data_IF_625343633949
#
_entry.id   IF_625343633949
#
_cell.length_a   1.000
_cell.length_b   1.000
_cell.length_c   1.000
_cell.angle_alpha   90.00
_cell.angle_beta   90.00
_cell.angle_gamma   90.00
#
_symmetry.space_group_name_H-M   'P 1'
#
loop_
_entity.id
_entity.type
_entity.pdbx_description
1 polymer ?
#
# COMPACT_ATOMS: atom_id res chain seq x y z
N UNK A 1 61.18 21.81 -5.76
CA UNK A 1 60.55 21.64 -4.99
C UNK A 1 58.95 20.50 -5.55
N UNK A 2 59.47 19.27 -4.85
CA UNK A 2 58.51 18.27 -5.59
C UNK A 2 57.14 18.18 -4.57
N UNK A 3 55.65 18.74 -4.83
CA UNK A 3 55.01 18.81 -3.71
C UNK A 3 54.20 17.62 -4.30
N UNK A 4 54.86 16.68 -2.75
CA UNK A 4 53.95 15.36 -2.60
C UNK A 4 52.38 15.35 -2.26
N UNK A 5 51.47 15.32 -3.31
CA UNK A 5 50.11 14.98 -2.88
C UNK A 5 49.76 13.98 -2.24
N UNK A 6 49.08 14.07 -1.25
CA UNK A 6 48.77 13.36 0.18
C UNK A 6 47.68 12.11 -0.70
N UNK A 7 47.60 10.98 -0.50
CA UNK A 7 46.45 10.19 -1.01
C UNK A 7 45.20 10.79 -0.49
N UNK A 8 44.32 11.14 -1.35
CA UNK A 8 43.15 11.34 -2.11
C UNK A 8 42.27 10.57 -0.63
N UNK A 9 41.80 10.74 0.38
CA UNK A 9 40.84 9.77 1.04
C UNK A 9 39.70 9.47 0.65
N UNK A 10 39.37 8.84 -0.12
CA UNK A 10 38.22 8.05 -0.49
C UNK A 10 37.48 7.93 0.47
N UNK A 11 36.10 8.66 -0.22
CA UNK A 11 35.23 8.10 1.20
C UNK A 11 34.54 7.41 0.88
N UNK A 12 34.59 6.66 2.08
CA UNK A 12 34.19 5.44 2.49
C UNK A 12 33.04 4.56 2.13
N UNK A 13 33.74 3.51 0.93
CA UNK A 13 32.61 2.49 0.25
C UNK A 13 31.66 2.35 1.19
N UNK A 14 29.84 2.83 0.90
CA UNK A 14 29.31 2.86 1.81
C UNK A 14 28.55 1.14 1.54
N UNK A 15 29.47 0.53 0.62
CA UNK A 15 28.93 -0.95 0.67
C UNK A 15 29.53 -1.76 1.33
N UNK A 16 30.71 -1.50 2.66
CA UNK A 16 31.77 -1.68 3.09
C UNK A 16 31.13 -2.25 4.16
N UNK A 17 30.04 -1.55 4.84
CA UNK A 17 29.50 -2.35 5.93
C UNK A 17 28.53 -3.58 5.48
N UNK A 18 28.00 -3.57 4.08
CA UNK A 18 27.25 -4.48 4.00
C UNK A 18 28.20 -5.97 2.87
N UNK A 19 29.44 -5.80 2.89
CA UNK A 19 29.70 -7.21 2.48
C UNK A 19 29.80 -8.00 3.31
N UNK A 20 30.08 -7.77 5.15
CA UNK A 20 30.71 -8.32 6.13
C UNK A 20 29.54 -9.73 6.64
N UNK A 21 28.80 -9.09 6.66
CA UNK A 21 27.21 -10.24 7.46
C UNK A 21 26.69 -11.41 6.23
N UNK A 22 27.09 -12.04 6.70
CA UNK A 22 26.56 -13.37 5.83
C UNK A 22 25.06 -13.47 5.02
N UNK A 23 24.99 -14.26 4.16
CA UNK A 23 24.28 -14.07 3.25
C UNK A 23 22.54 -14.60 4.22
N UNK A 24 22.78 -15.64 5.28
CA UNK A 24 21.93 -16.13 6.15
C UNK A 24 21.45 -15.64 7.48
N UNK A 25 22.54 -14.17 7.63
CA UNK A 25 22.09 -12.41 8.36
C UNK A 25 21.41 -12.32 7.86
N UNK A 26 21.65 -11.87 6.20
CA UNK A 26 20.78 -10.94 5.68
C UNK A 26 19.45 -11.28 5.04
N UNK A 27 19.31 -12.88 5.17
CA UNK A 27 17.62 -13.53 5.46
C UNK A 27 17.25 -13.68 6.62
N UNK A 28 17.54 -13.34 7.67
CA UNK A 28 17.52 -13.76 8.87
C UNK A 28 17.16 -11.82 9.15
N UNK A 29 17.68 -11.10 9.04
CA UNK A 29 17.05 -9.54 9.15
C UNK A 29 16.33 -9.41 8.17
N UNK A 30 15.40 -10.00 7.02
CA UNK A 30 14.62 -9.50 6.14
C UNK A 30 13.46 -10.36 6.79
N UNK A 31 13.14 -11.34 7.24
CA UNK A 31 12.39 -11.95 7.99
C UNK A 31 11.76 -11.27 9.26
N UNK A 32 12.86 -10.95 10.17
CA UNK A 32 12.79 -10.32 11.10
C UNK A 32 11.91 -8.87 10.99
N UNK A 33 12.17 -8.27 10.18
CA UNK A 33 11.42 -7.03 9.64
C UNK A 33 10.06 -6.96 8.88
N UNK A 34 9.97 -7.79 8.14
CA UNK A 34 8.78 -7.90 7.70
C UNK A 34 7.65 -9.10 8.84
N UNK A 35 8.24 -9.85 9.65
CA UNK A 35 7.17 -10.57 10.56
C UNK A 35 6.10 -9.74 11.27
N UNK A 36 6.23 -8.49 11.72
CA UNK A 36 5.66 -7.87 12.41
C UNK A 36 4.66 -7.04 11.35
N UNK A 37 4.54 -6.42 10.21
CA UNK A 37 3.67 -6.12 9.41
C UNK A 37 3.51 -7.39 8.60
N UNK A 38 3.75 -8.80 8.58
CA UNK A 38 3.43 -9.97 7.44
C UNK A 38 2.07 -10.50 8.37
N UNK A 39 2.48 -10.54 9.61
CA UNK A 39 1.30 -10.83 11.01
C UNK A 39 -0.19 -9.86 10.92
N UNK A 40 0.53 -8.56 10.64
CA UNK A 40 -1.23 -7.40 10.45
C UNK A 40 -1.64 -8.08 9.37
N UNK A 41 -1.31 -8.68 7.98
CA UNK A 41 -2.01 -9.04 7.10
C UNK A 41 -2.79 -10.14 7.24
N UNK A 42 -2.84 -10.93 8.27
CA UNK A 42 -3.21 -11.98 8.35
C UNK A 42 -5.27 -11.84 8.39
N UNK A 43 -5.58 -10.98 9.32
CA UNK A 43 -7.33 -10.82 9.03
C UNK A 43 -7.61 -10.30 7.66
N UNK A 44 -6.95 -9.99 7.22
CA UNK A 44 -7.32 -9.31 5.56
C UNK A 44 -7.09 -10.86 4.50
N UNK A 45 -6.45 -11.73 4.54
CA UNK A 45 -5.69 -12.51 3.93
C UNK A 45 -7.15 -13.27 4.36
N UNK A 46 -6.93 -13.88 5.83
CA UNK A 46 -8.07 -15.01 5.74
C UNK A 46 -9.79 -14.57 5.18
N UNK A 47 -9.88 -13.10 5.53
CA UNK A 47 -11.15 -12.61 5.10
C UNK A 47 -11.64 -12.39 3.28
N UNK A 48 -10.06 -12.59 2.32
CA UNK A 48 -9.80 -12.60 0.94
C UNK A 48 -10.21 -14.34 1.00
N UNK A 49 -9.64 -15.38 1.31
CA UNK A 49 -9.98 -16.34 1.44
C UNK A 49 -11.03 -17.05 1.33
N UNK A 50 -12.28 -16.33 2.57
CA UNK A 50 -13.63 -16.72 2.25
C UNK A 50 -14.15 -16.33 1.64
N UNK A 51 -13.61 -14.58 1.06
CA UNK A 51 -14.73 -14.44 0.46
C UNK A 51 -14.87 -15.28 -1.01
N UNK A 52 -13.14 -15.85 -1.12
CA UNK A 52 -13.47 -16.39 -2.64
C UNK A 52 -14.45 -17.57 -2.58
N UNK A 53 -14.33 -18.43 -1.27
CA UNK A 53 -15.10 -19.46 -1.14
C UNK A 53 -16.87 -18.72 -1.34
N UNK A 54 -17.52 -17.83 -0.74
CA UNK A 54 -18.97 -17.18 -0.95
C UNK A 54 -18.90 -16.73 -2.57
N UNK A 55 -18.19 -16.90 -2.94
CA UNK A 55 -17.93 -15.88 -4.50
C UNK A 55 -18.52 -17.55 -5.55
N UNK A 56 -18.60 -18.78 -4.91
CA UNK A 56 -18.83 -20.07 -5.10
C UNK A 56 -17.67 -20.63 -5.97
N UNK A 57 -16.22 -19.91 -5.92
CA UNK A 57 -15.08 -20.15 -6.46
C UNK A 57 -14.52 -21.63 -5.50
N UNK A 58 -13.65 -22.23 -6.42
CA UNK A 58 -12.62 -23.38 -5.67
C UNK A 58 -11.87 -22.88 -4.89
N UNK A 59 -11.85 -23.45 -3.72
CA UNK A 59 -10.41 -22.84 -2.69
C UNK A 59 -9.08 -22.57 -3.27
N UNK A 60 -8.44 -23.30 -4.09
CA UNK A 60 -6.93 -23.20 -4.70
C UNK A 60 -7.36 -22.28 -5.31
N UNK A 61 -8.22 -21.35 -5.59
CA UNK A 61 -8.71 -19.76 -6.28
C UNK A 61 -7.90 -18.95 -5.51
N UNK A 62 -8.18 -19.27 -4.11
CA UNK A 62 -7.55 -18.02 -3.27
C UNK A 62 -5.96 -18.56 -3.18
N UNK A 63 -5.37 -19.00 -3.19
CA UNK A 63 -3.71 -19.37 -3.32
C UNK A 63 -3.56 -18.95 -4.69
N UNK A 64 -4.20 -19.36 -5.33
CA UNK A 64 -3.58 -19.07 -7.28
C UNK A 64 -3.67 -17.02 -7.59
N UNK A 65 -4.16 -16.61 -6.93
CA UNK A 65 -4.70 -15.18 -6.84
C UNK A 65 -4.03 -14.54 -6.06
N UNK A 66 -3.19 -15.36 -4.89
CA UNK A 66 -2.34 -14.84 -3.71
C UNK A 66 -1.03 -14.58 -4.74
N UNK A 67 -0.89 -15.65 -5.32
CA UNK A 67 0.54 -16.11 -5.65
C UNK A 67 0.97 -15.48 -7.46
N UNK A 68 -0.13 -15.23 -7.67
CA UNK A 68 0.30 -15.20 -9.36
C UNK A 68 -0.25 -13.34 -9.49
N UNK A 69 -1.30 -12.84 -8.77
CA UNK A 69 -1.59 -11.45 -8.84
C UNK A 69 -0.52 -11.01 -7.58
N UNK A 70 -1.10 -11.37 -6.67
CA UNK A 70 -0.32 -10.64 -5.48
C UNK A 70 -0.60 -9.02 -5.24
N UNK A 71 -1.57 -8.39 -5.43
CA UNK A 71 -1.94 -7.10 -5.39
C UNK A 71 -2.60 -6.79 -4.34
N UNK A 72 -3.24 -7.62 -3.36
CA UNK A 72 -4.08 -7.55 -2.61
C UNK A 72 -5.56 -6.53 -2.86
N UNK A 73 -5.57 -5.29 -2.44
CA UNK A 73 -7.12 -4.45 -2.94
C UNK A 73 -7.48 -5.60 -4.50
N UNK A 74 -7.05 -5.76 -5.55
CA UNK A 74 -7.22 -6.25 -6.70
C UNK A 74 -8.19 -7.40 -6.62
N UNK A 75 -7.37 -8.06 -5.64
CA UNK A 75 -7.94 -9.30 -5.53
C UNK A 75 -9.06 -10.15 -4.90
N UNK A 76 -9.67 -9.12 -4.52
CA UNK A 76 -11.27 -8.68 -4.12
C UNK A 76 -12.18 -8.66 -4.74
N UNK A 77 -11.50 -7.62 -5.75
CA UNK A 77 -12.04 -7.22 -6.78
C UNK A 77 -12.28 -8.07 -7.93
N UNK A 78 -11.25 -9.16 -8.01
CA UNK A 78 -11.21 -9.98 -8.77
C UNK A 78 -11.73 -11.53 -8.54
N UNK A 79 -11.81 -11.60 -7.69
CA UNK A 79 -12.30 -12.99 -7.20
C UNK A 79 -14.24 -12.52 -7.65
N UNK A 80 -14.97 -11.64 -7.44
CA UNK A 80 -16.04 -11.30 -7.74
C UNK A 80 -15.98 -11.18 -9.43
N UNK A 81 -15.22 -10.28 -9.89
CA UNK A 81 -15.42 -10.38 -11.22
C UNK A 81 -15.01 -11.45 -12.06
N UNK A 82 -14.30 -12.52 -11.37
CA UNK A 82 -14.11 -13.73 -11.76
C UNK A 82 -15.77 -14.30 -11.89
N UNK A 83 -16.13 -14.68 -10.65
CA UNK A 83 -17.39 -14.94 -10.42
C UNK A 83 -18.63 -14.60 -11.50
N UNK A 84 -18.62 -13.15 -11.54
CA UNK A 84 -19.34 -12.68 -12.51
C UNK A 84 -19.46 -12.87 -13.86
N UNK A 85 -18.11 -13.82 -14.27
CA UNK A 85 -17.64 -13.46 -15.58
C UNK A 85 -17.62 -12.56 -16.46
N UNK A 86 -16.63 -11.55 -15.80
CA UNK A 86 -16.43 -10.03 -16.12
C UNK A 86 -15.78 -10.55 -17.50
N UNK A 87 -15.68 -9.75 -18.90
CA UNK A 87 -15.03 -9.44 -19.65
C UNK A 87 -13.56 -9.02 -19.19
N UNK A 88 -12.45 -9.23 -19.96
CA UNK A 88 -11.02 -9.65 -19.77
C UNK A 88 -10.88 -8.08 -19.86
N UNK A 89 -11.20 -7.45 -20.40
CA UNK A 89 -10.60 -5.79 -21.14
C UNK A 89 -11.16 -5.16 -19.40
N UNK A 90 -12.56 -5.13 -18.63
CA UNK A 90 -12.81 -4.79 -17.40
C UNK A 90 -11.93 -5.27 -16.38
N UNK A 91 -11.35 -6.42 -16.62
CA UNK A 91 -10.73 -6.75 -15.41
C UNK A 91 -9.47 -6.29 -15.82
N UNK A 92 -8.51 -5.73 -16.91
CA UNK A 92 -7.55 -5.70 -17.09
C UNK A 92 -7.40 -3.65 -16.59
N UNK A 93 -8.47 -3.11 -16.45
CA UNK A 93 -8.56 -1.61 -16.70
C UNK A 93 -9.26 -1.62 -15.27
N UNK A 94 -9.78 -2.56 -14.48
CA UNK A 94 -10.12 -2.29 -12.79
C UNK A 94 -8.45 -2.32 -12.39
N UNK A 95 -8.02 -3.59 -12.93
CA UNK A 95 -6.89 -4.11 -12.23
C UNK A 95 -5.70 -2.57 -12.42
N UNK A 96 -5.72 -1.94 -14.01
CA UNK A 96 -4.97 -0.94 -14.07
C UNK A 96 -5.24 0.24 -12.99
N UNK A 97 -6.61 0.63 -12.93
CA UNK A 97 -6.74 2.02 -11.83
C UNK A 97 -6.78 1.66 -10.68
N UNK A 98 -6.95 0.61 -10.00
CA UNK A 98 -6.92 0.04 -8.66
C UNK A 98 -5.60 0.34 -8.27
N UNK A 99 -4.01 -0.61 -9.50
CA UNK A 99 -3.11 -0.36 -8.88
C UNK A 99 -2.31 0.74 -9.49
N UNK A 100 -2.67 1.30 -9.90
CA UNK A 100 -1.78 2.71 -10.77
C UNK A 100 -1.06 3.22 -9.62
N UNK A 101 -1.53 2.92 -8.06
CA UNK A 101 -0.25 3.39 -7.12
C UNK A 101 0.96 3.00 -7.13
N UNK A 102 1.11 1.90 -7.57
CA UNK A 102 2.23 0.80 -7.79
C UNK A 102 3.27 1.51 -8.90
N UNK A 103 3.12 2.68 -10.03
CA UNK A 103 4.02 3.50 -10.27
C UNK A 103 4.55 4.49 -9.63
N UNK A 104 4.20 4.64 -8.76
CA UNK A 104 4.29 5.91 -7.57
C UNK A 104 5.95 5.25 -6.98
N UNK A 105 5.61 3.74 -6.70
CA UNK A 105 6.50 3.34 -5.53
C UNK A 105 7.97 2.68 -6.28
N UNK A 106 8.08 2.82 -7.89
CA UNK A 106 9.07 2.82 -8.88
C UNK A 106 9.87 3.74 -8.34
N UNK A 107 9.69 4.69 -7.86
CA UNK A 107 10.62 5.96 -8.24
C UNK A 107 11.53 6.00 -7.00
N UNK A 108 10.89 5.42 -5.89
CA UNK A 108 11.83 5.23 -4.41
C UNK A 108 12.06 4.31 -3.91
N UNK A 109 11.90 3.33 -4.62
CA UNK A 109 11.98 1.64 -4.18
C UNK A 109 13.62 1.14 -4.59
N UNK A 110 14.03 0.64 -4.02
CA UNK A 110 15.78 0.80 -4.20
C UNK A 110 16.14 -0.41 -4.63
N UNK A 111 15.40 -0.89 -5.94
CA UNK A 111 15.82 -1.71 -7.18
C UNK A 111 17.13 -1.66 -7.40
N UNK A 112 17.90 -0.98 -7.27
CA UNK A 112 19.79 -0.67 -7.54
C UNK A 112 20.44 -1.38 -6.42
N UNK A 113 19.85 -1.96 -5.58
CA UNK A 113 20.72 -3.14 -4.60
C UNK A 113 20.37 -4.34 -4.88
N UNK A 114 19.19 -4.77 -5.40
CA UNK A 114 18.82 -5.91 -6.42
C UNK A 114 19.94 -6.26 -7.44
N UNK A 115 21.18 -6.96 -7.62
CA UNK A 115 21.44 -7.23 -8.68
C UNK A 115 21.32 -7.96 -9.78
N UNK A 116 20.51 -8.89 -9.10
CA UNK A 116 19.98 -10.27 -10.70
C UNK A 116 18.78 -9.73 -11.61
N UNK A 117 18.60 -10.06 -12.16
CA UNK A 117 17.41 -10.26 -13.54
C UNK A 117 16.22 -10.32 -12.71
N UNK A 118 16.50 -12.04 -12.06
CA UNK A 118 14.92 -12.19 -11.39
C UNK A 118 14.66 -11.87 -10.57
N UNK A 119 15.41 -11.38 -9.40
CA UNK A 119 15.41 -10.74 -8.38
C UNK A 119 14.63 -9.61 -8.27
N UNK A 120 15.03 -8.60 -9.71
CA UNK A 120 14.71 -7.23 -10.32
C UNK A 120 13.43 -7.61 -10.35
N UNK A 121 12.91 -8.85 -11.57
CA UNK A 121 11.20 -9.13 -12.03
C UNK A 121 10.03 -9.35 -10.57
N UNK A 122 10.86 -10.18 -9.87
CA UNK A 122 10.45 -10.86 -8.27
C UNK A 122 10.01 -9.15 -6.90
N UNK A 123 11.04 -9.12 -7.52
CA UNK A 123 11.29 -7.65 -5.92
C UNK A 123 10.00 -6.08 -6.89
N UNK A 124 10.08 -6.38 -8.13
CA UNK A 124 8.82 -5.11 -8.66
C UNK A 124 7.64 -5.76 -8.52
N UNK A 125 7.51 -7.23 -8.81
CA UNK A 125 6.16 -7.85 -8.43
C UNK A 125 5.70 -8.15 -7.16
N UNK A 126 6.45 -8.36 -6.03
CA UNK A 126 6.18 -8.23 -4.90
C UNK A 126 5.94 -7.02 -4.08
N UNK A 127 6.11 -6.00 -4.78
CA UNK A 127 6.07 -4.78 -3.94
C UNK A 127 4.90 -4.06 -3.86
N UNK A 128 4.47 -4.16 -2.33
CA UNK A 128 3.44 -4.15 -1.70
C UNK A 128 3.63 -2.48 -1.06
N UNK A 129 1.87 -1.99 -0.45
CA UNK A 129 2.05 -0.52 -0.05
C UNK A 129 3.29 -1.02 1.54
N UNK A 130 2.89 -1.93 2.15
CA UNK A 130 3.92 -2.76 3.51
C UNK A 130 5.32 -2.58 3.19
N UNK A 131 5.46 -3.13 2.28
CA UNK A 131 6.96 -3.59 1.47
C UNK A 131 7.25 -2.32 1.66
N UNK A 132 6.77 -1.17 0.51
CA UNK A 132 7.66 0.09 0.33
C UNK A 132 7.14 0.81 1.84
N UNK A 133 6.91 0.97 2.33
CA UNK A 133 6.41 1.84 3.76
C UNK A 133 8.15 1.27 4.54
N UNK A 134 8.53 0.31 4.51
CA UNK A 134 9.44 -0.30 4.94
C UNK A 134 10.96 -0.27 4.30
N UNK A 135 10.52 -0.41 2.71
CA UNK A 135 11.85 0.03 1.62
C UNK A 135 12.05 1.46 1.54
N UNK A 136 11.39 2.41 1.97
CA UNK A 136 11.40 3.76 1.33
C UNK A 136 11.88 4.94 2.36
N UNK A 137 12.56 3.97 3.22
CA UNK A 137 13.71 4.90 4.14
C UNK A 137 15.10 4.88 4.38
N UNK A 138 15.44 6.11 4.18
CA UNK A 138 16.72 6.33 4.28
C UNK A 138 17.92 5.17 4.89
N UNK A 139 17.41 4.51 6.30
CA UNK A 139 18.17 2.98 6.56
C UNK A 139 18.38 2.54 5.07
N UNK A 140 16.55 1.61 4.64
CA UNK A 140 15.87 0.51 3.99
C UNK A 140 17.10 1.00 2.15
N UNK A 141 17.50 2.12 1.74
CA UNK A 141 18.89 2.31 0.58
C UNK A 141 20.24 1.61 1.02
N UNK A 142 20.47 1.25 2.07
CA UNK A 142 21.72 0.81 2.33
C UNK A 142 21.44 -0.94 2.84
N UNK A 143 19.77 -1.36 2.82
CA UNK A 143 20.44 -2.38 2.66
C UNK A 143 21.17 -4.06 1.44
N UNK A 144 21.06 -4.66 2.07
CA UNK A 144 20.80 -5.94 0.88
C UNK A 144 19.88 -6.12 -0.06
N UNK A 145 20.10 -6.21 -1.31
CA UNK A 145 19.01 -6.84 -2.29
C UNK A 145 18.20 -8.31 -1.83
N UNK A 146 19.29 -9.12 -1.18
CA UNK A 146 18.92 -9.97 -0.10
C UNK A 146 17.73 -9.93 0.86
N UNK A 147 18.02 -9.10 1.67
CA UNK A 147 16.81 -8.37 2.80
C UNK A 147 16.03 -7.89 2.62
N UNK A 148 15.45 -7.34 1.16
CA UNK A 148 14.75 -6.43 0.74
C UNK A 148 13.75 -7.73 -0.01
N UNK A 149 14.43 -8.66 -0.68
CA UNK A 149 14.01 -9.59 -1.33
C UNK A 149 13.15 -10.93 -0.30
N UNK A 150 14.08 -10.89 1.06
CA UNK A 150 13.50 -12.08 1.73
C UNK A 150 12.26 -10.86 2.70
N UNK A 151 12.30 -9.86 2.64
CA UNK A 151 11.05 -9.04 3.55
C UNK A 151 9.86 -9.19 2.75
N UNK A 152 10.13 -9.41 1.28
CA UNK A 152 8.75 -9.02 0.20
C UNK A 152 8.24 -10.77 0.37
N UNK A 153 9.29 -11.88 -0.08
CA UNK A 153 9.03 -13.23 0.27
C UNK A 153 8.42 -13.45 1.28
N UNK A 154 8.84 -12.90 2.58
CA UNK A 154 7.34 -12.93 3.78
C UNK A 154 6.91 -12.61 4.03
N UNK A 155 6.28 -11.05 2.76
CA UNK A 155 4.67 -10.68 3.14
C UNK A 155 4.03 -11.53 1.92
N UNK A 156 4.52 -11.95 1.29
CA UNK A 156 4.13 -13.11 -0.36
C UNK A 156 3.53 -14.73 1.06
N UNK A 157 4.27 -14.63 1.58
CA UNK A 157 4.31 -16.03 2.30
C UNK A 157 3.07 -16.01 3.47
N UNK A 158 2.88 -14.89 4.00
CA UNK A 158 1.85 -14.47 5.23
C UNK A 158 0.44 -14.35 4.35
N UNK A 159 0.68 -13.97 3.29
CA UNK A 159 -1.12 -13.31 2.11
C UNK A 159 -1.28 -14.86 1.93
N UNK A 160 -0.18 -15.27 1.18
CA UNK A 160 -0.88 -16.72 0.55
C UNK A 160 -1.38 -17.66 1.55
N UNK A 161 -0.45 -18.27 2.68
CA UNK A 161 -1.08 -18.94 3.53
C UNK A 161 -2.59 -18.23 4.35
N UNK A 162 -2.83 -17.26 5.04
CA UNK A 162 -3.16 -16.69 5.31
C UNK A 162 -4.74 -16.37 4.35
N UNK A 163 -4.81 -16.42 2.87
CA UNK A 163 -5.74 -16.47 2.07
C UNK A 163 -6.22 -18.14 1.76
N UNK A 164 -5.38 -18.87 2.18
CA UNK A 164 -5.63 -20.31 1.67
C UNK A 164 -6.11 -21.04 2.74
N UNK A 165 -5.61 -20.19 4.18
CA UNK A 165 -5.74 -20.78 5.44
C UNK A 165 -7.73 -20.39 5.44
N UNK A 166 -8.12 -19.12 5.42
CA UNK A 166 -9.27 -18.53 4.65
C UNK A 166 -10.19 -19.39 3.98
N UNK A 167 -10.12 -19.48 2.88
CA UNK A 167 -10.26 -20.29 1.89
C UNK A 167 -10.86 -21.87 2.33
N UNK A 168 -9.84 -22.37 3.14
CA UNK A 168 -10.14 -24.09 3.38
C UNK A 168 -11.20 -23.40 4.96
N UNK A 169 -11.13 -22.69 5.80
CA UNK A 169 -12.03 -22.49 6.75
C UNK A 169 -13.16 -22.09 6.58
N UNK A 170 -13.46 -20.97 4.82
CA UNK A 170 -14.82 -20.77 4.39
C UNK A 170 -15.22 -22.36 3.70
N UNK A 171 -14.63 -23.42 3.47
CA UNK A 171 -14.81 -24.34 2.85
C UNK A 171 -15.96 -25.48 3.88
N UNK A 172 -15.44 -25.04 4.84
CA UNK A 172 -15.68 -25.98 6.13
C UNK A 172 -17.14 -25.22 6.91
N UNK A 173 -17.46 -24.10 6.41
CA UNK A 173 -18.93 -23.41 6.98
C UNK A 173 -19.51 -24.32 6.00
N UNK A 174 -20.46 -24.36 6.39
CA UNK A 174 -21.82 -25.05 6.26
C UNK A 174 -22.56 -24.22 5.80
N UNK A 175 -23.19 -24.55 4.23
CA UNK A 175 -24.16 -23.53 3.22
C UNK A 175 -25.53 -22.81 4.43
N UNK A 176 -25.97 -23.29 5.15
CA UNK A 176 -26.98 -22.82 5.97
C UNK A 176 -26.65 -21.73 7.32
N UNK A 177 -25.24 -21.48 7.03
CA UNK A 177 -25.18 -19.99 7.43
C UNK A 177 -25.00 -18.60 6.49
N UNK A 178 -26.09 -18.01 6.98
CA UNK A 178 -26.32 -16.70 6.66
C UNK A 178 -25.64 -15.61 6.77
N UNK A 179 -25.35 -15.19 6.09
CA UNK A 179 -24.66 -13.50 6.63
C UNK A 179 -22.86 -13.56 6.18
N UNK A 180 -22.94 -14.57 5.48
CA UNK A 180 -21.04 -14.73 5.04
C UNK A 180 -21.19 -13.55 3.87
N UNK A 181 -22.19 -13.59 2.86
CA UNK A 181 -21.80 -12.31 1.98
C UNK A 181 -21.89 -10.85 2.13
N UNK A 182 -22.60 -10.68 3.80
CA UNK A 182 -22.63 -9.66 4.05
C UNK A 182 -20.41 -9.07 4.63
N UNK A 183 -19.98 -10.23 4.86
CA UNK A 183 -18.47 -10.17 4.88
C UNK A 183 -17.79 -8.84 3.73
N UNK A 184 -18.34 -8.89 2.49
CA UNK A 184 -17.43 -8.38 1.51
C UNK A 184 -18.20 -7.03 1.93
N UNK A 185 -19.11 -6.79 2.06
CA UNK A 185 -20.12 -5.09 2.28
C UNK A 185 -18.84 -4.61 3.56
N UNK A 186 -19.36 -5.86 4.99
CA UNK A 186 -17.75 -5.39 5.77
C UNK A 186 -16.79 -4.97 5.54
N UNK A 187 -15.92 -5.74 4.60
CA UNK A 187 -14.68 -4.86 4.20
C UNK A 187 -14.73 -3.86 3.26
N UNK A 188 -15.21 -3.84 2.43
CA UNK A 188 -15.43 -2.38 1.67
C UNK A 188 -15.68 -1.15 2.46
N UNK A 189 -16.77 -1.37 3.65
CA UNK A 189 -17.12 -0.26 3.96
C UNK A 189 -15.82 -0.15 5.17
N UNK A 190 -15.31 -0.93 5.76
CA UNK A 190 -14.00 -1.04 6.60
C UNK A 190 -12.79 0.00 6.15
N UNK A 191 -12.61 -0.54 4.87
CA UNK A 191 -11.83 0.27 3.51
C UNK A 191 -12.04 1.40 3.00
N UNK A 192 -13.29 2.02 3.25
CA UNK A 192 -13.89 3.44 3.30
C UNK A 192 -13.72 4.21 4.44
N UNK A 193 -13.86 3.58 5.72
CA UNK A 193 -13.51 4.23 6.57
C UNK A 193 -12.23 4.55 7.02
N UNK A 194 -11.48 3.51 6.72
CA UNK A 194 -10.11 3.74 6.86
C UNK A 194 -9.14 4.94 5.53
N UNK A 195 -9.81 5.07 4.82
CA UNK A 195 -9.55 5.57 3.46
C UNK A 195 -10.17 7.09 4.18
N UNK A 196 -11.50 7.29 4.79
CA UNK A 196 -11.85 8.19 5.29
C UNK A 196 -10.83 8.87 6.20
N UNK A 197 -10.44 8.09 7.51
CA UNK A 197 -9.60 8.72 8.62
C UNK A 197 -8.20 8.83 8.13
N UNK A 198 -7.35 8.34 7.08
CA UNK A 198 -6.30 8.93 6.56
C UNK A 198 -6.09 10.43 6.40
N UNK A 199 -6.92 10.77 5.58
CA UNK A 199 -7.69 12.17 4.99
C UNK A 199 -8.44 12.78 5.53
N UNK A 200 -8.79 12.35 6.12
CA UNK A 200 -10.16 13.14 7.39
C UNK A 200 -10.98 14.08 6.21
N UNK A 201 -11.66 14.22 4.99
CA UNK A 201 -12.08 14.34 4.20
C UNK A 201 -13.39 14.15 3.82
N UNK A 202 -14.34 15.17 4.51
CA UNK A 202 -15.60 14.58 4.30
C UNK A 202 -16.40 14.55 2.84
N UNK A 203 -15.43 15.67 1.98
CA UNK A 203 -15.64 15.90 0.46
C UNK A 203 -15.84 14.60 -0.54
N UNK A 204 -14.95 13.64 -0.30
CA UNK A 204 -14.32 12.93 -0.96
C UNK A 204 -15.05 11.52 -0.95
N UNK A 205 -15.52 11.11 0.34
CA UNK A 205 -16.51 9.62 0.30
C UNK A 205 -17.78 9.86 0.00
N UNK A 206 -18.23 11.63 0.17
CA UNK A 206 -19.74 11.85 -0.67
C UNK A 206 -19.42 12.04 -1.97
N UNK A 207 -18.94 12.10 -2.50
CA UNK A 207 -19.09 12.22 -3.86
C UNK A 207 -18.60 10.95 -5.05
N UNK A 208 -17.68 9.88 -4.41
CA UNK A 208 -17.64 8.25 -4.43
C UNK A 208 -18.72 8.25 -4.47
N UNK A 209 -19.77 8.01 -3.07
CA UNK A 209 -21.04 7.34 -3.09
C UNK A 209 -21.96 8.16 -4.00
N UNK A 210 -21.79 8.79 -4.50
CA UNK A 210 -23.09 10.05 -5.76
C UNK A 210 -22.01 9.18 -7.22
N UNK A 211 -21.19 9.13 -6.96
CA UNK A 211 -21.10 8.89 -8.31
C UNK A 211 -21.16 7.61 -8.71
N UNK A 212 -20.90 6.52 -7.70
CA UNK A 212 -21.83 5.28 -7.19
C UNK A 212 -22.82 5.30 -7.29
N UNK A 213 -23.70 5.64 -6.86
CA UNK A 213 -25.34 6.04 -7.11
C UNK A 213 -25.38 6.10 -8.76
N UNK A 214 -25.12 6.58 -9.31
CA UNK A 214 -25.33 7.06 -10.45
C UNK A 214 -24.66 6.47 -11.71
N UNK A 215 -23.77 5.96 -11.24
CA UNK A 215 -23.14 5.02 -12.16
C UNK A 215 -23.93 3.56 -11.93
N UNK A 216 -24.82 2.80 -10.55
CA UNK A 216 -25.72 1.91 -10.49
C UNK A 216 -26.67 2.43 -11.06
N UNK A 217 -27.19 3.65 -11.42
CA UNK A 217 -28.52 3.72 -11.65
C UNK A 217 -28.20 3.21 -13.63
N UNK A 218 -26.96 4.22 -14.19
CA UNK A 218 -26.84 4.12 -15.26
C UNK A 218 -26.62 2.76 -15.66
N UNK A 219 -25.89 2.07 -14.99
CA UNK A 219 -25.08 0.88 -15.63
C UNK A 219 -24.94 -0.48 -14.95
N UNK A 220 -26.13 -0.41 -14.08
CA UNK A 220 -26.40 -1.36 -13.69
C UNK A 220 -25.03 -2.34 -12.76
N UNK A 221 -25.04 -3.54 -13.15
CA UNK A 221 -24.13 -4.64 -12.72
C UNK A 221 -22.40 -4.18 -12.95
N UNK A 222 -22.46 -3.40 -14.57
CA UNK A 222 -21.07 -2.88 -15.12
C UNK A 222 -20.38 -1.81 -14.68
N UNK A 223 -21.48 -1.20 -13.30
CA UNK A 223 -21.20 0.27 -12.90
C UNK A 223 -19.84 0.31 -12.35
N UNK A 224 -19.05 -0.53 -12.04
CA UNK A 224 -17.88 -0.90 -11.15
C UNK A 224 -16.53 0.00 -12.18
N UNK A 225 -16.40 -0.13 -13.51
CA UNK A 225 -15.52 1.23 -13.98
C UNK A 225 -16.03 2.44 -14.53
N UNK A 226 -17.05 2.36 -15.10
CA UNK A 226 -17.64 3.99 -14.83
C UNK A 226 -17.48 4.67 -13.69
N UNK A 227 -17.69 3.92 -12.50
CA UNK A 227 -17.79 4.91 -11.31
C UNK A 227 -16.30 5.10 -10.65
N UNK A 228 -15.23 4.26 -11.10
CA UNK A 228 -14.06 4.26 -11.14
C UNK A 228 -13.21 5.37 -12.30
N UNK A 229 -13.59 5.16 -13.38
CA UNK A 229 -13.34 6.24 -14.45
C UNK A 229 -13.82 7.84 -13.89
N UNK A 230 -14.63 8.05 -13.56
CA UNK A 230 -15.68 8.70 -13.79
C UNK A 230 -15.14 9.91 -11.90
N UNK A 231 -15.07 8.59 -10.96
CA UNK A 231 -14.46 9.32 -9.55
C UNK A 231 -12.87 9.80 -9.79
N UNK A 232 -11.62 9.23 -10.73
CA UNK A 232 -10.90 9.92 -10.89
C UNK A 232 -10.51 10.88 -11.90
N UNK A 233 -10.94 10.92 -12.79
CA UNK A 233 -11.58 12.04 -13.42
C UNK A 233 -12.08 13.18 -12.55
N UNK A 234 -12.73 13.04 -11.38
CA UNK A 234 -13.47 14.01 -10.82
C UNK A 234 -12.45 14.80 -9.83
N UNK A 235 -11.27 14.04 -9.14
CA UNK A 235 -10.01 13.97 -8.71
C UNK A 235 -8.81 14.43 -9.60
N UNK A 236 -8.67 14.35 -10.66
CA UNK A 236 -7.72 15.02 -11.63
C UNK A 236 -8.45 16.62 -11.89
N UNK A 237 -9.66 16.87 -12.02
CA UNK A 237 -10.24 18.05 -12.22
C UNK A 237 -10.21 18.89 -11.16
N UNK A 238 -10.49 18.04 -9.89
CA UNK A 238 -9.89 18.93 -8.53
C UNK A 238 -8.57 19.51 -8.45
N UNK A 239 -7.88 18.66 -9.03
CA UNK A 239 -6.05 18.67 -8.81
C UNK A 239 -5.74 19.68 -9.88
N UNK A 240 -6.33 19.82 -11.14
CA UNK A 240 -5.92 20.53 -11.59
C UNK A 240 -6.73 22.50 -11.48
N UNK A 241 -7.96 22.46 -10.87
CA UNK A 241 -8.40 23.69 -10.57
C UNK A 241 -7.47 24.36 -9.12
N UNK A 242 -7.22 23.09 -8.47
CA UNK A 242 -6.27 22.98 -6.64
C UNK A 242 -5.20 24.01 -7.37
N UNK A 243 -4.10 23.74 -8.15
CA UNK A 243 -3.10 24.15 -9.03
C UNK A 243 -3.67 25.43 -9.84
N UNK A 244 -4.09 25.86 -10.63
CA UNK A 244 -4.58 26.73 -11.00
C UNK A 244 -5.11 28.04 -10.16
N UNK A 245 -5.45 27.71 -9.04
CA UNK A 245 -5.76 29.24 -8.57
C UNK A 245 -4.34 28.76 -7.23
N UNK A 246 -3.53 28.17 -7.50
CA UNK A 246 -2.59 28.36 -6.37
C UNK A 246 -2.32 28.59 -5.16
N UNK A 247 -2.68 27.19 -4.61
CA UNK A 247 -2.52 27.35 -3.66
C UNK A 247 -1.47 26.94 -2.75
N UNK A 248 -0.44 27.54 -2.31
CA UNK A 248 0.56 27.23 -1.14
C UNK A 248 0.24 26.16 -0.10
N UNK A 249 0.64 25.10 -0.72
CA UNK A 249 0.75 23.97 0.42
C UNK A 249 1.65 24.81 1.64
N UNK A 250 0.94 24.35 3.27
CA UNK A 250 1.99 24.67 4.10
C UNK A 250 2.98 24.46 4.19
N UNK A 251 3.73 25.24 4.05
CA UNK A 251 5.75 24.64 4.58
C UNK A 251 5.58 23.88 5.31
N UNK A 252 5.99 22.50 5.24
CA UNK A 252 6.41 21.87 6.91
C UNK A 252 7.21 21.90 7.52
N UNK A 253 7.45 23.52 7.58
CA UNK A 253 8.56 24.20 8.50
C UNK A 253 8.26 25.03 9.32
N UNK A 254 6.85 25.64 9.80
CA UNK A 254 6.57 26.23 10.82
C UNK A 254 5.97 25.35 11.88
N UNK A 255 6.51 24.20 12.18
CA UNK A 255 5.96 24.02 13.58
C UNK A 255 6.23 24.89 14.79
N UNK A 256 5.42 25.80 15.03
CA UNK A 256 6.10 26.81 16.57
C UNK A 256 7.09 25.76 16.98
N UNK A 257 7.80 26.42 17.15
CA UNK A 257 9.63 27.16 17.57
C UNK A 257 9.22 27.53 18.81
N UNK A 258 8.35 27.16 20.18
CA UNK A 258 7.97 27.71 21.38
C UNK A 258 9.48 28.07 21.72
N UNK A 259 9.51 29.40 21.68
CA UNK A 259 10.97 30.14 22.20
C UNK A 259 10.94 29.62 23.51
N UNK A 260 11.69 29.00 23.97
CA UNK A 260 11.85 28.50 25.46
C UNK A 260 11.89 29.84 26.59
N UNK A 261 12.65 30.76 25.74
CA UNK A 261 13.37 32.07 26.43
C UNK A 261 12.52 33.56 26.65
N UNK A 262 11.39 33.34 26.38
CA UNK A 262 10.17 34.36 26.73
C UNK A 262 10.05 34.28 28.34
N UNK A 263 11.21 34.23 29.24
CA UNK A 263 10.66 34.52 30.02
C UNK A 263 11.47 35.88 30.56
N UNK A 264 10.94 37.01 30.35
CA UNK A 264 11.10 38.26 31.51
C UNK A 264 10.12 39.37 31.23
N UNK A 265 9.32 39.81 32.57
CA UNK A 265 9.12 40.78 32.74
C UNK A 265 8.82 42.03 32.14
N UNK A 266 7.53 42.70 32.58
CA UNK A 266 6.83 43.91 33.13
C UNK A 266 5.66 44.51 32.52
N UNK A 267 4.49 44.39 33.95
CA UNK A 267 4.66 45.29 34.35
C UNK A 267 3.95 46.45 34.42
N UNK A 268 2.73 46.96 34.04
CA UNK A 268 1.98 47.54 34.07
C UNK A 268 0.31 47.61 34.58
N UNK A 269 0.36 48.61 36.08
CA UNK A 269 -0.67 49.03 36.44
C UNK A 269 -1.51 49.77 35.83
N UNK A 270 -2.92 49.68 35.90
CA UNK A 270 -3.66 50.86 35.77
C UNK A 270 -4.03 51.96 36.38
N UNK A 271 -3.25 52.98 36.62
CA UNK A 271 -4.07 54.07 37.76
C UNK A 271 -5.45 54.59 37.10
N UNK A 272 -6.16 54.86 38.03
CA UNK A 272 -7.27 55.73 38.01
C UNK A 272 -7.99 56.55 36.52
N UNK A 273 -9.18 56.30 36.72
CA UNK A 273 -10.04 57.16 37.18
C UNK A 273 -11.42 56.40 36.63
#
# INVERSE_FOLDING_TARGET
MTSSRGPSEQPPDPQAGARTDGILEQLRLGWLTGLPAGAAVIPVGLAFGVLVIQYGLPWWVAPLLSGIVFAGSIEFLLAGLLAAGAPLVQIALTALIVNFRHAFYALTFPLHRIRSIPGKTYGTFALTDEAFALTSGREAQRWSGTRILTLEGTFQLFWVASSTAGALLGSLIPPWIKGLDFAMTALFVVLAIDAYKARRSLPQPVIAVGIGLVSAALFGANMLAPAMGAYVLVLIIGYLISRARGRELPRTGELDVVDPDDGTTAGQEPRDV
#
